data_IF_430588104093
#
_entry.id   IF_430588104093
#
_cell.length_a   1.000
_cell.length_b   1.000
_cell.length_c   1.000
_cell.angle_alpha   90.00
_cell.angle_beta   90.00
_cell.angle_gamma   90.00
#
_symmetry.space_group_name_H-M   'P 1'
#
loop_
_entity.id
_entity.type
_entity.pdbx_description
1 polymer ?
#
# COMPACT_ATOMS: atom_id res chain seq x y z
N UNK A 1 -3.57 -15.92 -15.78
CA UNK A 1 -4.24 -15.50 -15.04
C UNK A 1 -4.96 -16.78 -14.45
N UNK A 2 -5.91 -17.11 -14.92
CA UNK A 2 -6.69 -18.34 -14.52
C UNK A 2 -6.43 -19.57 -14.54
N UNK A 3 -5.31 -19.88 -15.68
CA UNK A 3 -5.14 -21.17 -15.39
C UNK A 3 -4.00 -21.85 -13.97
N UNK A 4 -3.61 -20.07 -14.03
CA UNK A 4 -2.65 -20.23 -12.81
C UNK A 4 -3.22 -20.55 -11.43
N UNK A 5 -4.44 -19.93 -11.51
CA UNK A 5 -5.48 -19.54 -10.12
C UNK A 5 -6.17 -21.13 -10.42
N UNK A 6 -6.29 -21.72 -11.19
CA UNK A 6 -7.37 -22.90 -11.11
C UNK A 6 -5.72 -24.44 -10.84
N UNK A 7 -4.59 -23.91 -11.21
CA UNK A 7 -3.46 -24.95 -10.85
C UNK A 7 -3.09 -24.83 -8.69
N UNK A 8 -3.24 -23.71 -8.50
CA UNK A 8 -3.53 -23.29 -7.11
C UNK A 8 -4.49 -23.57 -6.30
N UNK A 9 -5.58 -23.78 -7.04
CA UNK A 9 -6.74 -24.58 -6.54
C UNK A 9 -6.27 -26.15 -6.18
N UNK A 10 -5.92 -27.20 -7.28
CA UNK A 10 -5.52 -28.43 -7.44
C UNK A 10 -4.23 -28.21 -6.33
N UNK A 11 -3.71 -27.38 -5.56
CA UNK A 11 -2.58 -27.19 -4.60
C UNK A 11 -1.40 -27.53 -5.00
N UNK A 12 -1.14 -27.10 -6.35
CA UNK A 12 0.04 -26.29 -6.59
C UNK A 12 0.83 -25.04 -5.96
N UNK A 13 1.44 -25.34 -5.46
CA UNK A 13 2.60 -24.52 -4.68
C UNK A 13 3.17 -23.39 -5.80
N UNK A 14 4.06 -24.73 -6.50
CA UNK A 14 4.83 -23.41 -7.88
C UNK A 14 3.75 -22.34 -8.29
N UNK A 15 2.72 -22.83 -8.54
CA UNK A 15 1.93 -22.02 -9.00
C UNK A 15 1.50 -20.69 -8.56
N UNK A 16 1.63 -20.86 -6.79
CA UNK A 16 1.06 -20.58 -5.90
C UNK A 16 2.04 -19.20 -5.79
N UNK A 17 3.33 -19.46 -6.05
CA UNK A 17 4.84 -18.78 -5.98
C UNK A 17 4.66 -17.92 -6.97
N UNK A 18 4.47 -17.93 -8.40
CA UNK A 18 4.02 -16.76 -9.11
C UNK A 18 3.08 -15.43 -8.62
N UNK A 19 2.12 -16.24 -8.17
CA UNK A 19 1.37 -15.43 -7.75
C UNK A 19 1.64 -13.97 -6.85
N UNK A 20 2.74 -15.19 -5.68
CA UNK A 20 3.14 -14.28 -4.94
C UNK A 20 4.52 -13.32 -5.30
N UNK A 21 5.16 -13.68 -6.37
CA UNK A 21 6.50 -13.03 -7.12
C UNK A 21 5.69 -11.98 -7.79
N UNK A 22 4.66 -11.96 -8.34
CA UNK A 22 4.12 -11.09 -9.14
C UNK A 22 3.45 -9.88 -8.59
N UNK A 23 2.83 -10.22 -7.18
CA UNK A 23 1.92 -9.85 -6.25
C UNK A 23 2.67 -8.75 -5.06
N UNK A 24 3.65 -9.72 -4.62
CA UNK A 24 4.33 -9.08 -3.24
C UNK A 24 4.77 -8.10 -2.71
N UNK A 25 5.22 -6.99 -4.00
CA UNK A 25 5.49 -5.72 -4.28
C UNK A 25 4.28 -4.58 -3.55
N UNK A 26 3.32 -4.95 -4.09
CA UNK A 26 2.16 -3.90 -3.88
C UNK A 26 1.74 -4.46 -2.65
N UNK A 27 1.44 -5.78 -2.70
CA UNK A 27 1.05 -5.75 -1.30
C UNK A 27 1.73 -5.58 0.12
N UNK A 28 3.07 -5.78 -0.28
CA UNK A 28 3.77 -5.11 0.73
C UNK A 28 3.39 -3.39 1.00
N UNK A 29 4.00 -2.86 -0.46
CA UNK A 29 3.45 -1.44 -0.07
C UNK A 29 2.03 -1.30 0.37
N UNK A 30 0.89 -1.76 0.38
CA UNK A 30 -0.04 -1.36 0.70
C UNK A 30 -0.48 -1.73 2.11
N UNK A 31 0.19 -2.80 2.98
CA UNK A 31 0.63 -3.19 4.15
C UNK A 31 1.22 -2.00 4.67
N UNK A 32 2.24 -1.44 4.07
CA UNK A 32 3.18 -0.25 4.61
C UNK A 32 3.02 1.10 4.68
N UNK A 33 1.92 1.63 3.59
CA UNK A 33 0.88 2.56 3.65
C UNK A 33 -0.18 2.84 5.01
N UNK A 34 -0.49 1.39 4.90
CA UNK A 34 -1.51 1.02 6.51
C UNK A 34 -1.01 1.05 7.58
N UNK A 35 0.36 0.14 8.18
CA UNK A 35 1.15 -0.24 8.91
C UNK A 35 1.96 0.73 9.39
N UNK A 36 2.23 1.64 8.86
CA UNK A 36 2.95 2.82 8.72
C UNK A 36 4.64 2.37 9.81
N UNK A 37 4.92 1.41 9.65
CA UNK A 37 5.92 0.38 10.38
C UNK A 37 6.15 -0.98 9.34
N UNK A 38 7.72 -0.89 9.00
CA UNK A 38 8.17 -2.04 8.32
C UNK A 38 8.01 -3.42 8.63
N UNK A 39 8.18 -3.92 10.08
CA UNK A 39 8.25 -4.97 10.31
C UNK A 39 7.04 -6.05 10.40
N UNK A 40 5.89 -4.75 10.90
CA UNK A 40 4.65 -5.08 11.09
C UNK A 40 4.00 -4.99 9.18
N UNK A 41 4.29 -3.91 8.51
CA UNK A 41 3.85 -4.43 7.25
C UNK A 41 4.27 -5.87 6.26
N UNK A 42 5.36 -6.09 6.81
CA UNK A 42 6.32 -7.74 6.51
C UNK A 42 5.01 -8.55 6.64
N UNK A 43 5.07 -8.51 8.28
CA UNK A 43 3.76 -9.81 8.77
C UNK A 43 2.42 -9.75 8.30
N UNK A 44 1.90 -8.36 8.09
CA UNK A 44 0.46 -8.21 6.98
C UNK A 44 0.54 -8.61 5.85
N UNK A 45 1.56 -8.57 5.12
CA UNK A 45 1.71 -8.83 3.99
C UNK A 45 1.84 -10.52 3.93
N UNK A 46 2.78 -10.94 4.58
CA UNK A 46 2.94 -12.64 4.44
C UNK A 46 1.27 -13.36 5.26
N UNK A 47 0.75 -12.61 6.14
CA UNK A 47 -0.54 -13.09 6.67
C UNK A 47 -1.57 -13.12 5.64
N UNK A 48 -1.82 -11.88 4.84
CA UNK A 48 -2.51 -12.03 3.66
C UNK A 48 -2.26 -13.21 2.63
N UNK A 49 -1.17 -13.14 2.33
CA UNK A 49 -0.72 -14.34 1.38
C UNK A 49 -0.95 -15.77 1.70
N UNK A 50 -1.29 -16.29 3.31
CA UNK A 50 -1.32 -17.54 3.97
C UNK A 50 -2.61 -17.22 3.95
N UNK A 51 -3.23 -16.57 3.84
CA UNK A 51 -4.66 -16.46 3.87
C UNK A 51 -5.33 -16.36 2.56
N UNK A 52 -4.59 -15.84 1.71
CA UNK A 52 -5.40 -15.86 0.14
C UNK A 52 -4.86 -17.31 -0.51
N UNK A 53 -3.84 -17.89 0.06
CA UNK A 53 -3.52 -19.29 -0.35
C UNK A 53 -4.66 -20.86 0.44
N UNK A 54 -5.17 -20.42 1.73
CA UNK A 54 -6.29 -20.80 2.55
C UNK A 54 -6.83 -20.93 1.41
N UNK A 55 -7.85 -19.47 1.14
CA UNK A 55 -8.94 -19.27 0.56
C UNK A 55 -9.04 -18.93 -0.73
N UNK A 56 -8.24 -19.45 -1.55
CA UNK A 56 -7.91 -19.26 -3.06
C UNK A 56 -9.49 -20.71 -3.85
N UNK A 57 -9.91 -21.02 -3.13
CA UNK A 57 -11.29 -22.10 -3.38
C UNK A 57 -12.63 -21.14 -3.14
N UNK A 58 -12.34 -20.30 -2.61
CA UNK A 58 -13.38 -18.82 -2.55
C UNK A 58 -13.60 -17.92 -3.31
N UNK A 59 -12.30 -17.84 -4.15
CA UNK A 59 -12.20 -16.87 -5.22
C UNK A 59 -13.02 -17.03 -6.48
N UNK A 60 -13.83 -16.35 -6.59
CA UNK A 60 -15.00 -16.89 -7.77
C UNK A 60 -14.26 -15.87 -9.53
N UNK A 61 -13.68 -15.50 -9.31
CA UNK A 61 -13.18 -14.71 -10.42
C UNK A 61 -13.81 -13.84 -11.48
N UNK A 62 -15.07 -13.01 -10.51
CA UNK A 62 -15.80 -11.92 -10.00
C UNK A 62 -15.26 -10.77 -10.59
N UNK A 63 -13.74 -10.48 -9.65
CA UNK A 63 -12.93 -9.16 -9.89
C UNK A 63 -11.20 -9.66 -10.19
N UNK A 64 -10.46 -9.30 -10.68
CA UNK A 64 -9.15 -9.47 -10.58
C UNK A 64 -8.54 -10.46 -9.56
N UNK A 65 -8.13 -11.02 -9.52
CA UNK A 65 -6.97 -11.55 -8.44
C UNK A 65 -6.11 -10.64 -7.63
N UNK A 66 -6.24 -9.95 -8.17
CA UNK A 66 -5.22 -8.30 -7.31
C UNK A 66 -6.06 -7.77 -6.76
N UNK A 67 -6.88 -7.22 -7.15
CA UNK A 67 -8.58 -6.87 -6.29
C UNK A 67 -8.55 -7.85 -4.27
N UNK A 68 -9.29 -8.75 -5.72
CA UNK A 68 -9.26 -9.96 -3.90
C UNK A 68 -8.20 -10.23 -2.99
N UNK A 69 -6.97 -10.17 -3.61
CA UNK A 69 -5.95 -9.88 -2.43
C UNK A 69 -5.55 -8.82 -2.07
N UNK A 70 -5.57 -7.31 -2.64
CA UNK A 70 -5.57 -6.39 -1.47
C UNK A 70 -6.90 -6.29 -0.94
N UNK A 71 -7.90 -6.59 -0.44
CA UNK A 71 -9.19 -6.68 0.04
C UNK A 71 -8.39 -7.76 1.26
N UNK A 72 -7.79 -9.05 1.03
CA UNK A 72 -7.18 -9.21 2.28
C UNK A 72 -6.12 -8.57 3.12
N UNK A 73 -5.10 -7.79 1.98
CA UNK A 73 -3.87 -6.91 2.58
C UNK A 73 -4.69 -6.14 3.30
N UNK A 74 -5.44 -5.65 2.98
CA UNK A 74 -6.22 -4.43 3.79
C UNK A 74 -7.21 -4.83 5.16
N UNK A 75 -7.90 -5.75 4.84
CA UNK A 75 -8.55 -5.85 5.76
C UNK A 75 -7.58 -6.74 6.77
N UNK A 76 -6.44 -7.53 6.84
CA UNK A 76 -5.61 -7.96 7.67
C UNK A 76 -4.85 -6.83 8.05
N UNK A 77 -4.60 -5.70 8.11
CA UNK A 77 -3.87 -5.07 8.46
C UNK A 77 -4.24 -3.97 9.15
N UNK A 78 -6.15 -3.87 9.07
CA UNK A 78 -7.32 -3.25 9.87
C UNK A 78 -7.20 -4.07 11.36
N UNK A 79 -7.27 -5.39 10.93
CA UNK A 79 -7.31 -6.34 11.70
C UNK A 79 -6.58 -6.47 13.32
N UNK A 80 -4.92 -5.90 12.60
CA UNK A 80 -3.73 -5.38 13.39
C UNK A 80 -3.90 -4.44 14.14
N UNK A 81 -4.01 -3.66 13.25
CA UNK A 81 -3.97 -2.30 13.95
C UNK A 81 -5.02 -1.74 15.01
N UNK A 82 -6.27 -2.48 14.82
CA UNK A 82 -7.67 -2.42 15.99
C UNK A 82 -6.82 -3.46 17.35
N UNK A 83 -6.42 -4.34 16.99
CA UNK A 83 -5.70 -5.30 17.99
C UNK A 83 -5.00 -4.35 18.90
N UNK A 84 -3.49 -3.81 17.84
CA UNK A 84 -2.97 -3.05 18.52
C UNK A 84 -3.42 -1.89 19.37
N UNK A 85 -4.76 -1.18 18.94
CA UNK A 85 -4.83 -0.43 19.77
C UNK A 85 -5.62 -0.46 20.80
N UNK A 86 -5.77 -1.69 21.20
CA UNK A 86 -7.18 -2.39 22.29
C UNK A 86 -5.83 -2.87 22.84
N UNK A 87 -4.20 -3.29 22.82
CA UNK A 87 -3.26 -3.51 24.01
C UNK A 87 -2.66 -1.88 24.24
N UNK A 88 -2.87 -0.82 23.34
CA UNK A 88 -2.35 0.24 23.51
C UNK A 88 -2.76 1.22 25.04
N UNK A 89 -4.39 1.07 25.32
CA UNK A 89 -5.37 1.54 25.91
C UNK A 89 -4.80 1.34 27.39
N UNK A 90 -3.70 0.83 27.76
CA UNK A 90 -3.49 0.72 28.69
C UNK A 90 -1.75 1.20 29.19
N UNK A 91 -1.17 2.08 28.46
CA UNK A 91 0.03 3.05 27.98
C UNK A 91 -0.16 4.03 27.27
N UNK A 92 0.00 4.89 27.67
CA UNK A 92 0.30 6.38 27.04
C UNK A 92 1.76 6.13 25.96
N UNK A 93 1.33 6.43 24.87
CA UNK A 93 2.54 6.02 23.79
C UNK A 93 2.43 7.37 23.12
N UNK A 94 3.12 8.28 23.08
CA UNK A 94 3.46 9.05 22.09
C UNK A 94 4.02 8.36 20.88
N UNK A 95 3.50 9.31 19.49
CA UNK A 95 3.55 8.61 18.59
C UNK A 95 4.92 9.21 17.56
N UNK A 96 6.23 8.28 18.50
CA UNK A 96 7.20 8.20 17.60
C UNK A 96 7.35 8.80 16.03
N UNK A 97 7.12 9.58 14.99
CA UNK A 97 7.13 9.42 13.99
C UNK A 97 8.79 8.85 13.18
N UNK A 98 8.62 7.44 12.81
CA UNK A 98 9.99 6.77 12.22
C UNK A 98 9.69 6.88 10.47
N UNK A 99 10.03 7.89 10.29
CA UNK A 99 10.47 8.02 8.59
C UNK A 99 11.69 6.81 8.54
N UNK A 100 11.58 5.49 8.30
CA UNK A 100 12.22 4.63 7.79
C UNK A 100 12.90 5.03 6.41
N UNK A 101 14.05 5.72 5.85
CA UNK A 101 14.70 5.93 4.82
C UNK A 101 14.82 4.75 4.22
N UNK A 102 14.78 4.48 3.22
CA UNK A 102 15.36 3.06 2.33
C UNK A 102 16.53 3.89 1.56
N UNK A 103 18.08 3.39 1.65
CA UNK A 103 19.09 3.62 0.96
C UNK A 103 18.99 2.50 0.29
N UNK A 104 19.34 2.75 -1.01
CA UNK A 104 19.64 2.12 -1.84
C UNK A 104 20.66 2.59 -2.64
N UNK A 105 22.13 2.29 -2.98
CA UNK A 105 22.88 3.07 -3.53
C UNK A 105 23.28 1.67 -4.86
N UNK A 106 23.47 3.02 -5.86
CA UNK A 106 24.32 2.60 -7.45
C UNK A 106 23.42 2.35 -8.34
N UNK A 107 23.09 3.42 -9.31
CA UNK A 107 23.51 3.50 -10.74
C UNK A 107 23.28 4.73 -11.61
N UNK A 108 24.53 5.73 -11.51
CA UNK A 108 24.81 6.59 -11.98
C UNK A 108 23.93 7.93 -12.64
N UNK A 109 23.98 8.78 -12.43
CA UNK A 109 23.60 10.62 -13.15
C UNK A 109 22.15 10.59 -14.04
N UNK A 110 21.77 9.36 -14.71
CA UNK A 110 20.37 9.32 -15.10
C UNK A 110 19.28 8.88 -14.06
N UNK A 111 19.92 7.92 -12.82
CA UNK A 111 19.49 7.75 -11.65
C UNK A 111 18.90 9.21 -10.66
N UNK A 112 19.93 9.55 -10.83
CA UNK A 112 19.24 10.52 -9.67
C UNK A 112 18.51 11.59 -9.85
N UNK A 113 18.12 12.42 -11.12
CA UNK A 113 17.12 13.12 -11.23
C UNK A 113 15.91 12.01 -11.21
N UNK A 114 15.71 10.89 -11.42
CA UNK A 114 14.34 10.41 -10.89
C UNK A 114 14.80 9.29 -9.63
N UNK A 115 15.33 9.41 -8.91
CA UNK A 115 16.04 9.07 -7.58
C UNK A 115 15.39 10.76 -6.64
N UNK A 116 15.76 11.25 -6.74
CA UNK A 116 15.26 12.70 -6.42
C UNK A 116 14.11 13.02 -6.27
N UNK A 117 13.24 12.98 -7.69
CA UNK A 117 11.58 13.25 -7.90
C UNK A 117 10.84 11.99 -7.51
N UNK A 118 11.88 10.99 -6.90
CA UNK A 118 11.12 9.66 -6.58
C UNK A 118 10.90 10.34 -4.67
N UNK A 119 11.96 10.49 -4.78
CA UNK A 119 12.27 10.88 -2.85
C UNK A 119 11.06 12.01 -2.82
N UNK A 120 11.03 13.11 -3.29
CA UNK A 120 10.08 14.48 -2.82
C UNK A 120 8.54 13.57 -2.91
N UNK A 121 8.38 12.54 -4.18
CA UNK A 121 6.84 11.77 -4.21
C UNK A 121 6.83 11.25 -2.53
N UNK A 122 7.91 10.41 -2.22
CA UNK A 122 7.72 9.67 -1.57
C UNK A 122 7.50 10.22 -0.13
N UNK A 123 8.50 11.23 0.01
CA UNK A 123 8.23 12.63 1.58
C UNK A 123 6.82 12.85 1.70
N UNK A 124 5.94 13.75 -0.10
CA UNK A 124 4.93 14.44 0.43
C UNK A 124 3.76 13.57 0.16
N UNK A 125 4.26 12.18 0.17
CA UNK A 125 3.12 11.02 0.52
C UNK A 125 3.24 10.97 1.85
N UNK A 126 4.11 10.58 2.76
CA UNK A 126 4.37 10.47 3.99
C UNK A 126 3.82 11.64 4.66
N UNK A 127 3.58 12.64 4.24
CA UNK A 127 2.74 13.59 4.76
C UNK A 127 1.58 13.89 5.18
N UNK A 128 0.60 13.03 4.15
CA UNK A 128 -0.42 12.80 3.61
C UNK A 128 -1.46 11.67 4.44
N UNK A 129 -2.74 11.90 5.03
CA UNK A 129 -3.08 10.91 5.94
C UNK A 129 -3.00 9.37 5.69
N UNK A 130 -3.03 8.52 6.70
CA UNK A 130 -2.65 7.17 6.33
C UNK A 130 -3.79 6.67 5.03
N UNK A 131 -5.27 7.45 5.00
CA UNK A 131 -6.33 6.80 3.64
C UNK A 131 -6.11 7.74 2.65
N UNK A 132 -5.69 9.30 2.70
CA UNK A 132 -4.96 9.61 1.93
C UNK A 132 -4.16 8.67 1.03
N UNK A 133 -2.79 8.04 1.87
CA UNK A 133 -2.37 7.46 1.45
C UNK A 133 -2.32 6.31 0.76
N UNK A 134 -3.51 5.75 0.89
CA UNK A 134 -4.08 4.59 0.73
C UNK A 134 -4.75 4.46 -0.49
N UNK A 135 -5.86 5.65 -0.50
CA UNK A 135 -6.24 5.62 -2.31
C UNK A 135 -5.89 6.51 -3.11
N UNK A 136 -4.62 7.03 -2.83
CA UNK A 136 -3.11 7.44 -4.08
C UNK A 136 -2.41 6.24 -4.40
N UNK A 137 -2.31 5.63 -3.76
CA UNK A 137 -1.57 4.26 -3.79
C UNK A 137 -2.51 3.09 -4.27
N UNK A 138 -3.68 3.03 -4.37
CA UNK A 138 -4.68 2.19 -4.88
C UNK A 138 -4.64 2.57 -6.04
N UNK A 139 -4.84 3.66 -6.72
CA UNK A 139 -5.59 4.40 -7.40
C UNK A 139 -4.37 4.82 -8.56
N UNK A 140 -2.85 5.24 -7.78
CA UNK A 140 -2.05 5.70 -8.99
C UNK A 140 -0.92 4.64 -9.40
N UNK A 141 -0.38 3.83 -8.37
CA UNK A 141 0.54 2.47 -8.57
C UNK A 141 0.30 1.31 -8.55
N UNK A 142 -1.18 0.77 -7.95
CA UNK A 142 -1.82 -0.52 -8.87
C UNK A 142 -2.87 -0.16 -9.86
N UNK A 143 -3.58 0.94 -10.27
CA UNK A 143 -4.01 1.44 -11.59
C UNK A 143 -5.55 1.10 -11.08
N UNK A 144 -5.62 0.68 -10.31
CA UNK A 144 -7.43 0.34 -9.39
C UNK A 144 -8.15 0.79 -9.72
N UNK A 145 -9.45 0.73 -10.25
CA UNK A 145 -10.46 1.62 -11.05
C UNK A 145 -11.28 1.95 -9.83
N UNK A 146 -12.27 3.08 -9.58
CA UNK A 146 -13.01 3.55 -8.25
C UNK A 146 -13.55 2.48 -7.82
N UNK A 147 -14.56 1.29 -8.66
CA UNK A 147 -15.19 0.33 -8.23
C UNK A 147 -14.28 -0.54 -7.02
N UNK A 148 -12.74 -1.15 -8.07
CA UNK A 148 -12.00 -1.69 -7.25
C UNK A 148 -11.39 -1.54 -6.35
N UNK A 149 -11.24 -0.25 -6.00
CA UNK A 149 -10.89 1.01 -4.77
C UNK A 149 -12.23 0.66 -3.58
N UNK A 150 -13.29 0.90 -3.81
CA UNK A 150 -14.56 0.14 -3.23
C UNK A 150 -14.56 -0.78 -2.59
N UNK A 151 -14.26 -1.98 -3.73
CA UNK A 151 -14.46 -3.64 -3.14
C UNK A 151 -13.03 -3.64 -2.83
N UNK A 152 -12.04 -3.27 -2.29
CA UNK A 152 -10.99 -3.53 -1.55
C UNK A 152 -11.35 -2.49 -0.45
N UNK A 153 -11.28 -1.46 -0.10
CA UNK A 153 -11.65 -0.54 1.19
C UNK A 153 -12.65 -0.93 1.79
N UNK A 154 -13.81 -0.94 1.25
CA UNK A 154 -15.65 -1.10 1.75
C UNK A 154 -15.76 -0.08 1.91
N UNK A 155 -15.46 1.65 1.30
CA UNK A 155 -15.92 2.51 1.20
C UNK A 155 -16.84 2.87 0.22
N UNK A 156 -17.76 3.42 0.27
CA UNK A 156 -18.74 4.20 -1.06
C UNK A 156 -18.15 5.00 -1.81
N UNK A 157 -18.43 4.66 -3.14
CA UNK A 157 -18.12 5.58 -4.83
C UNK A 157 -17.73 6.86 -4.48
N UNK A 158 -18.90 7.60 -4.02
CA UNK A 158 -19.14 8.50 -3.21
C UNK A 158 -17.31 9.33 -2.45
N UNK A 159 -17.50 8.79 -1.51
CA UNK A 159 -16.39 8.87 -0.35
C UNK A 159 -15.08 8.59 -1.09
N UNK A 160 -15.31 6.80 -2.02
CA UNK A 160 -13.29 7.04 -2.99
C UNK A 160 -13.21 8.58 -3.83
N UNK A 161 -14.11 8.89 -4.30
CA UNK A 161 -14.14 9.91 -5.21
C UNK A 161 -13.71 11.16 -4.79
N UNK A 162 -14.65 11.52 -3.30
CA UNK A 162 -13.53 12.58 -2.42
C UNK A 162 -12.65 12.64 -1.74
N UNK A 163 -12.50 11.51 -1.38
CA UNK A 163 -10.88 11.30 -0.36
C UNK A 163 -10.22 11.32 -1.81
N UNK A 164 -10.37 10.68 -3.12
CA UNK A 164 -9.33 10.66 -3.94
C UNK A 164 -9.21 12.21 -4.38
N UNK A 165 -9.63 12.63 -4.83
CA UNK A 165 -9.67 14.44 -5.30
C UNK A 165 -9.23 15.20 -4.11
N UNK A 166 -9.75 14.73 -2.67
CA UNK A 166 -8.80 15.84 -1.65
C UNK A 166 -7.21 15.34 -1.28
N UNK A 167 -6.93 14.15 -1.35
CA UNK A 167 -5.26 13.38 -1.55
C UNK A 167 -4.83 13.97 -2.35
N UNK A 168 -5.13 14.07 -3.39
CA UNK A 168 -4.84 15.15 -5.34
C UNK A 168 -4.07 16.19 -4.51
N UNK A 169 -4.68 16.99 -4.06
CA UNK A 169 -4.95 18.15 -4.04
C UNK A 169 -3.79 18.56 -2.57
N UNK A 170 -4.20 18.02 -1.39
CA UNK A 170 -2.71 17.79 -0.43
C UNK A 170 -1.62 17.42 -0.97
N UNK A 171 -1.73 16.65 -1.64
CA UNK A 171 -0.38 15.48 -2.21
C UNK A 171 0.25 16.66 -2.97
N UNK A 172 -0.32 17.49 -3.83
CA UNK A 172 0.12 18.43 -4.86
C UNK A 172 0.78 19.92 -3.58
N UNK A 173 -0.10 20.46 -2.85
CA UNK A 173 0.63 21.23 -1.49
C UNK A 173 1.48 20.99 -0.95
N UNK A 174 1.59 19.69 -0.36
CA UNK A 174 2.86 19.06 -0.21
C UNK A 174 4.20 18.87 -0.73
N UNK A 175 4.47 18.55 -2.17
CA UNK A 175 5.19 19.11 -3.31
C UNK A 175 5.89 19.84 -3.26
N UNK A 176 4.63 21.20 -3.31
CA UNK A 176 4.93 22.69 -3.61
C UNK A 176 5.78 23.19 -1.99
N UNK A 177 5.30 22.96 -1.17
CA UNK A 177 6.00 22.86 -0.11
C UNK A 177 7.78 22.55 0.18
N UNK A 178 7.64 21.25 -0.26
CA UNK A 178 8.98 20.52 -0.28
C UNK A 178 10.00 20.96 -1.16
N UNK A 179 9.64 21.21 -2.21
CA UNK A 179 10.25 21.99 -3.48
C UNK A 179 10.69 23.55 -3.16
N UNK A 180 9.87 24.96 -2.85
CA UNK A 180 10.26 25.65 -2.48
C UNK A 180 10.92 25.45 -1.13
N UNK A 181 11.29 24.66 -0.29
CA UNK A 181 12.26 25.15 1.06
C UNK A 181 12.94 24.81 0.13
N UNK A 182 13.50 23.67 -0.78
CA UNK A 182 14.69 23.00 -1.64
C UNK A 182 15.49 24.39 -2.09
N UNK A 183 14.24 25.00 -3.19
CA UNK A 183 14.62 26.45 -3.91
C UNK A 183 15.56 27.59 -2.61
N UNK A 184 14.53 27.43 -1.52
CA UNK A 184 15.25 28.45 -0.26
C UNK A 184 16.71 28.26 0.22
N UNK A 185 16.68 26.63 0.04
CA UNK A 185 18.14 26.11 0.74
C UNK A 185 19.46 26.39 -0.11
N UNK A 186 19.04 26.20 -1.10
CA UNK A 186 20.25 26.37 -2.13
C UNK A 186 20.66 28.21 -2.43
N UNK A 187 19.63 28.85 -2.16
CA UNK A 187 20.14 30.66 -2.17
C UNK A 187 20.68 31.08 -1.43
#
# INVERSE_FOLDING_TARGET
>A
MELIIAKVKEGDMAAFNVLIDEHKAMAFTLALKLMQNREDAEEVAQDAFLKAYKNIHQFAGNAKFSTWLYTIVYNTALTRLRKKKLQTTDLDFHQEENLASYSESDKEWHRLQKSERSGYIKEALGLLSTEDQVVITLFYLNENSLQEICEITNWELSNVKVRLHRARKRLLKALEQLLDTEVRSLL
#
